data_IF_254823557928
#
_entry.id   IF_254823557928
#
_cell.length_a   1.000
_cell.length_b   1.000
_cell.length_c   1.000
_cell.angle_alpha   90.00
_cell.angle_beta   90.00
_cell.angle_gamma   90.00
#
_symmetry.space_group_name_H-M   'P 1'
#
loop_
_entity.id
_entity.type
_entity.pdbx_description
1 polymer ?
#
# COMPACT_ATOMS: atom_id res chain seq x y z
N UNK A 1 -0.46 -14.05 21.69
CA UNK A 1 0.23 -13.21 20.74
C UNK A 1 -0.58 -12.24 21.19
N UNK A 2 -2.04 -12.23 22.08
CA UNK A 2 -2.87 -10.92 22.32
C UNK A 2 -2.25 -10.34 23.42
N UNK A 3 -0.94 -10.79 24.07
CA UNK A 3 -0.24 -9.79 24.40
C UNK A 3 1.14 -9.79 23.94
N UNK A 4 1.29 -9.47 22.77
CA UNK A 4 2.46 -8.92 22.09
C UNK A 4 2.98 -7.70 23.50
N UNK A 5 1.55 -6.56 23.05
CA UNK A 5 1.84 -5.30 23.64
C UNK A 5 0.81 -5.58 25.01
N UNK A 6 1.93 -5.36 26.43
CA UNK A 6 0.96 -4.97 27.10
C UNK A 6 0.10 -3.70 27.30
N UNK A 7 -1.27 -3.84 28.06
CA UNK A 7 -2.20 -2.78 27.57
C UNK A 7 -1.41 -1.39 28.62
N UNK A 8 -0.75 -1.25 30.06
CA UNK A 8 0.17 -0.74 30.67
C UNK A 8 1.01 0.44 29.80
N UNK A 9 1.03 0.08 28.40
CA UNK A 9 2.04 0.45 27.13
C UNK A 9 0.99 1.63 26.70
N UNK A 10 0.02 1.35 26.31
CA UNK A 10 -0.99 2.12 25.52
C UNK A 10 -0.03 3.06 25.12
N UNK A 11 -0.72 4.02 26.71
CA UNK A 11 0.10 5.46 26.76
C UNK A 11 1.24 6.22 25.99
N UNK A 12 2.07 4.93 26.38
CA UNK A 12 3.81 5.57 26.27
C UNK A 12 3.87 5.41 24.52
N UNK A 13 3.38 4.18 24.20
CA UNK A 13 2.99 4.00 22.54
C UNK A 13 2.61 5.16 22.03
N UNK A 14 1.36 5.73 22.23
CA UNK A 14 0.51 6.57 21.78
C UNK A 14 2.04 7.67 21.77
N UNK A 15 2.43 8.45 23.17
CA UNK A 15 3.44 9.50 22.91
C UNK A 15 4.77 9.00 21.81
N UNK A 16 5.08 7.79 21.54
CA UNK A 16 6.09 7.84 21.10
C UNK A 16 5.39 8.28 19.81
N UNK A 17 4.43 7.85 19.07
CA UNK A 17 4.09 7.83 17.55
C UNK A 17 3.70 9.20 17.29
N UNK A 18 3.39 10.40 18.61
CA UNK A 18 3.33 11.15 18.62
C UNK A 18 4.70 11.99 18.39
N UNK A 19 5.24 11.67 19.18
CA UNK A 19 6.49 12.04 19.14
C UNK A 19 7.47 12.19 17.82
N UNK A 20 7.02 10.90 17.43
CA UNK A 20 7.67 10.24 16.24
C UNK A 20 6.88 11.01 14.66
N UNK A 21 6.13 11.36 14.99
CA UNK A 21 5.07 12.33 13.79
C UNK A 21 5.82 13.43 13.38
N UNK A 22 5.85 13.95 14.78
CA UNK A 22 6.39 15.23 14.82
C UNK A 22 7.46 15.43 13.58
N UNK A 23 7.54 16.59 12.38
CA UNK A 23 7.85 17.02 11.63
C UNK A 23 7.91 16.36 10.48
N UNK A 24 7.19 15.45 10.02
CA UNK A 24 7.30 14.57 8.91
C UNK A 24 5.88 15.45 8.36
N UNK A 25 5.68 15.26 7.05
CA UNK A 25 4.51 15.35 6.02
C UNK A 25 3.61 14.01 6.19
N UNK A 26 2.36 14.09 6.62
CA UNK A 26 1.36 12.54 6.78
C UNK A 26 1.16 11.96 5.30
N UNK A 27 0.83 11.23 4.79
CA UNK A 27 0.25 11.30 3.84
C UNK A 27 -1.10 11.41 3.85
N UNK A 28 -1.41 12.11 2.64
CA UNK A 28 -2.92 12.65 2.50
C UNK A 28 -3.65 10.96 2.73
N UNK A 29 -3.91 9.91 2.18
CA UNK A 29 -4.32 8.87 2.35
C UNK A 29 -3.56 7.62 2.18
N UNK A 30 -3.39 6.55 2.74
CA UNK A 30 -3.08 5.66 2.82
C UNK A 30 -3.68 4.59 2.81
N UNK A 31 -3.08 2.88 2.13
CA UNK A 31 -3.82 1.63 2.66
C UNK A 31 -2.38 0.92 3.39
N UNK A 32 -2.72 0.04 3.97
CA UNK A 32 -1.79 -0.75 4.77
C UNK A 32 -2.62 -1.99 4.91
N UNK A 33 -1.89 -3.58 3.95
CA UNK A 33 -2.11 -4.81 4.05
C UNK A 33 -1.36 -5.31 4.99
N UNK A 34 -2.12 -5.96 6.30
CA UNK A 34 -1.58 -7.16 6.94
C UNK A 34 -1.39 -7.93 6.96
N UNK A 35 -0.64 -8.86 7.59
CA UNK A 35 -0.46 -10.47 7.76
C UNK A 35 -0.60 -11.01 8.85
N UNK A 36 -1.71 -12.03 10.03
CA UNK A 36 -1.57 -12.25 11.02
C UNK A 36 -1.33 -14.13 10.49
N UNK A 37 -0.01 -14.32 11.29
CA UNK A 37 0.13 -16.00 11.44
C UNK A 37 0.34 -16.50 12.84
N UNK A 38 -0.80 -15.91 13.53
CA UNK A 38 -0.47 -16.08 14.85
C UNK A 38 0.64 -16.19 15.81
N UNK A 39 1.78 -16.67 15.50
CA UNK A 39 2.96 -16.10 16.33
C UNK A 39 3.79 -14.41 15.33
N UNK A 40 3.36 -14.33 14.62
CA UNK A 40 3.84 -12.51 13.65
C UNK A 40 2.54 -11.92 13.29
N UNK A 41 2.82 -10.78 13.40
CA UNK A 41 1.85 -10.07 12.54
C UNK A 41 2.99 -8.88 11.77
N UNK A 42 2.87 -8.51 10.59
CA UNK A 42 3.54 -7.47 9.88
C UNK A 42 2.45 -6.99 8.59
N UNK A 43 2.90 -5.87 8.40
CA UNK A 43 2.44 -5.03 7.44
C UNK A 43 3.39 -6.34 5.68
N UNK A 44 2.85 -6.18 4.57
CA UNK A 44 2.84 -6.63 3.83
C UNK A 44 2.97 -5.84 2.15
N UNK A 45 1.89 -5.22 2.34
CA UNK A 45 1.72 -4.10 1.45
C UNK A 45 1.47 -2.98 2.38
N UNK A 46 2.15 -1.36 1.65
CA UNK A 46 1.93 -0.23 1.87
C UNK A 46 1.37 0.55 0.83
N UNK A 47 0.16 1.33 0.12
CA UNK A 47 0.08 1.75 -0.89
C UNK A 47 -0.24 3.79 -0.46
N UNK A 48 0.45 4.45 -1.06
CA UNK A 48 0.10 5.79 -1.47
C UNK A 48 -1.20 5.91 -2.08
N UNK A 49 -2.02 5.40 -2.85
CA UNK A 49 -2.65 5.36 -4.02
C UNK A 49 -3.69 4.22 -3.75
N UNK A 50 -4.57 4.48 -2.78
CA UNK A 50 -5.24 3.25 -2.38
C UNK A 50 -6.50 3.54 -3.11
N UNK A 51 -7.19 2.19 -3.73
CA UNK A 51 -8.09 2.57 -4.66
C UNK A 51 -9.53 1.22 -4.01
N UNK A 52 -9.61 1.35 -3.13
CA UNK A 52 -10.92 0.69 -2.79
C UNK A 52 -12.12 1.56 -1.65
N UNK A 53 -12.16 2.71 -2.11
CA UNK A 53 -12.60 3.86 -0.80
C UNK A 53 -14.62 3.40 -1.20
N UNK A 54 -14.31 2.41 -2.31
CA UNK A 54 -16.43 1.61 -2.26
C UNK A 54 -16.11 0.49 -1.73
N UNK A 55 -15.30 0.21 -1.00
CA UNK A 55 -15.60 -1.34 -0.12
C UNK A 55 -15.76 -0.09 1.36
N UNK A 56 -15.74 0.65 1.60
CA UNK A 56 -16.04 0.88 3.04
C UNK A 56 -17.30 1.37 3.29
N UNK A 57 -17.48 1.48 4.36
CA UNK A 57 -19.09 1.33 4.48
C UNK A 57 -19.45 3.15 4.97
N UNK A 58 -20.87 3.11 4.52
CA UNK A 58 -21.21 4.73 4.53
C UNK A 58 -20.64 5.45 5.92
N UNK A 59 -20.28 4.55 6.95
CA UNK A 59 -20.27 5.25 8.41
C UNK A 59 -18.62 5.65 8.12
N UNK A 60 -17.97 4.93 7.94
CA UNK A 60 -16.40 4.35 7.29
C UNK A 60 -15.88 5.90 6.43
N UNK A 61 -16.78 6.06 5.82
CA UNK A 61 -16.50 6.96 4.62
C UNK A 61 -16.90 8.67 5.57
N UNK A 62 -18.04 8.54 6.41
CA UNK A 62 -18.13 9.78 6.90
C UNK A 62 -16.93 10.56 7.87
N UNK A 63 -16.76 9.15 8.50
CA UNK A 63 -15.07 9.29 9.38
C UNK A 63 -14.26 9.63 8.10
N UNK A 64 -13.85 8.82 6.97
CA UNK A 64 -12.97 9.97 6.06
C UNK A 64 -13.00 10.80 5.59
N UNK A 65 -14.13 11.39 5.68
CA UNK A 65 -14.87 12.85 5.27
C UNK A 65 -13.90 13.66 6.47
N UNK A 66 -14.92 13.43 7.79
CA UNK A 66 -14.09 14.34 8.65
C UNK A 66 -12.93 14.28 8.69
N UNK A 67 -12.05 13.15 8.93
CA UNK A 67 -10.54 12.81 8.77
C UNK A 67 -9.67 14.03 7.36
N UNK A 68 -10.76 14.11 6.60
CA UNK A 68 -10.06 14.70 5.35
C UNK A 68 -9.89 16.41 5.66
N UNK A 69 -10.98 16.93 6.04
CA UNK A 69 -11.59 18.03 6.95
C UNK A 69 -11.16 18.78 7.80
N UNK A 70 -10.60 17.86 8.45
CA UNK A 70 -9.62 17.90 9.67
C UNK A 70 -8.00 18.11 9.07
N UNK A 71 -7.59 17.52 7.72
CA UNK A 71 -6.53 17.33 7.50
C UNK A 71 -6.03 18.54 6.79
N UNK A 72 -7.07 19.12 6.03
CA UNK A 72 -6.98 20.28 5.29
C UNK A 72 -7.69 21.59 6.01
N UNK A 73 -7.69 21.32 7.20
CA UNK A 73 -7.89 22.30 8.36
C UNK A 73 -7.10 23.83 8.26
N UNK A 74 -5.80 24.07 8.16
CA UNK A 74 -5.33 25.23 8.13
C UNK A 74 -5.29 25.63 6.77
N UNK A 75 -5.66 24.88 5.23
CA UNK A 75 -5.45 25.28 4.16
C UNK A 75 -7.05 25.80 3.38
N UNK A 76 -7.84 26.10 4.25
CA UNK A 76 -9.48 26.66 3.91
C UNK A 76 -9.48 25.58 2.38
N UNK A 77 -8.97 24.94 1.60
CA UNK A 77 -9.54 24.67 0.51
C UNK A 77 -11.07 24.37 0.09
N UNK A 78 -11.90 24.73 -1.10
CA UNK A 78 -12.99 24.44 -1.05
C UNK A 78 -13.52 23.68 -2.27
N UNK A 79 -12.45 23.97 -3.42
CA UNK A 79 -12.76 22.90 -4.65
C UNK A 79 -11.78 21.99 -4.45
N UNK A 80 -12.14 20.68 -5.12
CA UNK A 80 -11.35 19.53 -5.59
C UNK A 80 -11.39 18.74 -6.29
N UNK A 81 -10.33 18.75 -7.56
CA UNK A 81 -10.02 17.85 -9.04
C UNK A 81 -9.60 16.46 -8.17
N UNK A 82 -10.40 15.59 -8.74
CA UNK A 82 -9.95 14.37 -8.61
C UNK A 82 -9.50 13.67 -10.10
N UNK A 83 -8.02 13.40 -9.69
CA UNK A 83 -7.30 12.92 -11.34
C UNK A 83 -7.32 11.58 -11.20
N UNK A 84 -8.11 10.61 -11.94
CA UNK A 84 -7.86 8.81 -11.48
C UNK A 84 -7.03 8.60 -12.32
N UNK A 85 -6.44 7.25 -12.25
CA UNK A 85 -6.23 6.34 -13.28
C UNK A 85 -6.13 6.34 -14.51
N UNK A 86 -5.40 6.25 -15.81
CA UNK A 86 -5.27 6.41 -17.02
C UNK A 86 -6.24 5.03 -17.21
N UNK A 87 -7.13 4.97 -18.29
CA UNK A 87 -7.45 4.25 -19.95
C UNK A 87 -8.02 2.86 -18.62
N UNK A 88 -8.88 3.12 -17.54
CA UNK A 88 -9.27 2.21 -16.96
C UNK A 88 -11.38 1.13 -17.60
N UNK A 89 -11.21 0.19 -17.59
CA UNK A 89 -11.91 -0.65 -18.24
C UNK A 89 -12.79 -1.39 -16.72
N UNK A 90 -11.96 -1.38 -15.53
CA UNK A 90 -12.32 -1.90 -14.32
C UNK A 90 -12.70 -0.92 -13.16
N UNK A 91 -14.68 -2.20 -13.10
CA UNK A 91 -15.62 -1.19 -12.67
C UNK A 91 -15.79 -0.41 -11.48
N UNK A 92 -14.95 -2.10 -10.74
CA UNK A 92 -14.54 -1.58 -9.52
C UNK A 92 -13.80 -0.54 -8.93
N UNK A 93 -12.59 -0.11 -9.87
CA UNK A 93 -11.51 1.01 -9.59
C UNK A 93 -13.00 2.33 -9.90
N UNK A 94 -13.61 2.06 -11.20
CA UNK A 94 -14.39 3.11 -11.41
C UNK A 94 -15.31 3.80 -10.36
N UNK A 95 -16.35 2.78 -9.60
CA UNK A 95 -16.86 2.61 -8.27
C UNK A 95 -15.84 3.32 -7.42
N UNK A 96 -14.42 3.50 -7.09
CA UNK A 96 -13.91 4.33 -6.20
C UNK A 96 -13.33 5.30 -6.45
N UNK A 97 -13.47 5.65 -7.24
CA UNK A 97 -13.28 7.29 -7.87
C UNK A 97 -14.52 7.41 -7.20
N UNK A 98 -15.51 7.02 -7.57
CA UNK A 98 -17.02 8.04 -7.75
C UNK A 98 -17.08 8.02 -5.68
N UNK A 99 -16.45 6.93 -5.14
CA UNK A 99 -16.54 6.59 -3.55
C UNK A 99 -15.46 7.73 -3.01
N UNK A 100 -14.28 7.80 -3.74
CA UNK A 100 -13.25 9.68 -3.02
C UNK A 100 -14.43 10.42 -3.66
N UNK A 101 -14.89 11.06 -4.70
CA UNK A 101 -15.65 11.82 -4.69
C UNK A 101 -17.01 12.26 -3.60
N UNK A 102 -17.25 10.79 -3.48
CA UNK A 102 -18.27 11.20 -2.04
C UNK A 102 -17.88 11.43 -1.47
N UNK A 103 -16.58 10.73 -0.58
CA UNK A 103 -16.41 11.09 0.56
C UNK A 103 -15.77 12.91 0.61
N UNK A 104 -15.06 12.83 -0.20
CA UNK A 104 -14.66 14.86 -0.62
C UNK A 104 -15.64 16.07 -0.44
N UNK A 105 -16.90 15.13 -1.31
CA UNK A 105 -18.13 15.75 -1.25
C UNK A 105 -18.61 16.39 0.57
N UNK A 106 -18.96 14.97 0.99
CA UNK A 106 -19.09 14.77 2.19
C UNK A 106 -17.98 15.64 3.68
N UNK A 107 -16.64 15.94 2.99
CA UNK A 107 -15.94 16.63 3.29
C UNK A 107 -16.39 18.28 3.85
N UNK A 108 -17.56 18.43 2.50
CA UNK A 108 -17.60 19.89 2.65
C UNK A 108 -16.81 20.42 1.15
N UNK A 109 -16.31 20.07 -0.09
CA UNK A 109 -15.77 20.27 -0.86
C UNK A 109 -16.88 20.39 -2.13
N UNK A 110 -16.56 21.72 -3.60
CA UNK A 110 -17.31 21.04 -4.73
C UNK A 110 -16.19 20.40 -5.22
N UNK A 111 -16.99 19.11 -6.05
CA UNK A 111 -15.83 18.16 -6.39
C UNK A 111 -15.92 18.29 -7.67
N UNK A 112 -15.06 18.05 -8.60
CA UNK A 112 -15.06 17.16 -10.42
C UNK A 112 -14.02 16.33 -10.33
N UNK A 113 -14.24 15.45 -11.61
CA UNK A 113 -13.30 14.24 -11.60
C UNK A 113 -12.91 14.84 -12.80
N UNK A 114 -11.77 14.79 -13.16
CA UNK A 114 -10.77 15.21 -14.40
C UNK A 114 -10.16 14.13 -14.95
N UNK A 115 -9.93 14.33 -16.16
CA UNK A 115 -9.54 13.31 -17.32
C UNK A 115 -8.57 14.34 -18.20
N UNK A 116 -6.98 13.82 -18.17
CA UNK A 116 -6.63 14.36 -19.40
C UNK A 116 -6.83 14.43 -20.95
N UNK A 117 -6.70 15.21 -22.11
CA UNK A 117 -7.59 14.96 -22.80
C UNK A 117 -6.92 13.96 -24.23
N UNK A 118 -5.90 13.75 -24.14
CA UNK A 118 -5.23 12.46 -24.84
C UNK A 118 -5.26 11.49 -23.96
N UNK A 119 -6.18 11.14 -22.57
CA UNK A 119 -6.56 9.95 -21.98
C UNK A 119 -7.50 9.45 -22.44
N UNK A 120 -7.99 9.54 -23.90
CA UNK A 120 -9.85 9.54 -23.98
C UNK A 120 -10.41 8.06 -23.78
N UNK A 121 -9.56 6.88 -23.27
CA UNK A 121 -10.46 5.21 -23.28
C UNK A 121 -10.70 4.94 -21.52
N UNK A 122 -11.37 5.89 -20.83
CA UNK A 122 -11.98 5.11 -19.20
C UNK A 122 -13.10 5.13 -19.60
N UNK A 123 -14.07 4.61 -18.54
CA UNK A 123 -15.21 4.15 -19.18
C UNK A 123 -16.01 4.91 -17.79
N UNK A 124 -15.30 5.98 -17.02
CA UNK A 124 -15.98 7.00 -16.48
C UNK A 124 -16.68 7.69 -17.05
N UNK A 125 -17.76 7.60 -16.99
CA UNK A 125 -19.48 8.30 -17.55
C UNK A 125 -18.55 10.14 -17.61
N UNK A 126 -18.65 10.45 -16.24
CA UNK A 126 -18.92 11.78 -15.43
C UNK A 126 -17.56 12.12 -14.86
N UNK A 127 -16.96 13.03 -16.26
CA UNK A 127 -15.67 13.37 -16.25
C UNK A 127 -16.03 15.17 -16.89
N UNK A 128 -14.65 16.03 -16.46
CA UNK A 128 -14.43 16.87 -17.43
C UNK A 128 -12.44 16.61 -18.08
N UNK A 129 -12.79 17.29 -19.01
CA UNK A 129 -11.41 17.47 -19.36
C UNK A 129 -10.84 18.77 -18.62
N UNK A 130 -9.54 18.21 -18.48
CA UNK A 130 -8.53 18.88 -17.48
C UNK A 130 -7.38 19.60 -18.70
N UNK A 131 -7.54 20.64 -18.17
CA UNK A 131 -6.13 21.36 -19.73
C UNK A 131 -5.27 22.01 -17.82
N UNK A 132 -4.29 22.23 -18.28
CA UNK A 132 -2.91 23.01 -17.60
C UNK A 132 -2.38 24.76 -18.45
N UNK A 133 -3.27 25.58 -17.87
CA UNK A 133 -2.83 27.18 -18.35
C UNK A 133 -2.17 27.42 -17.02
N UNK A 134 -0.55 28.76 -17.71
CA UNK A 134 -0.09 29.07 -16.37
C UNK A 134 0.47 28.79 -15.28
N UNK A 135 0.02 27.42 -15.32
CA UNK A 135 0.95 26.47 -14.58
C UNK A 135 -0.31 26.07 -13.83
N UNK A 136 -1.35 26.50 -13.76
CA UNK A 136 -2.72 26.09 -13.00
C UNK A 136 -3.32 25.05 -13.74
N UNK A 137 -3.44 23.71 -13.14
CA UNK A 137 -4.83 23.14 -13.66
C UNK A 137 -6.12 23.64 -13.64
N UNK A 138 -7.17 23.66 -14.84
CA UNK A 138 -8.72 24.00 -14.65
C UNK A 138 -9.16 23.06 -15.60
N UNK A 139 -10.48 22.97 -15.66
CA UNK A 139 -11.67 22.23 -16.54
C UNK A 139 -12.12 23.41 -17.43
N UNK A 140 -11.85 22.52 -18.78
CA UNK A 140 -12.58 22.89 -20.04
C UNK A 140 -14.07 23.92 -19.19
N UNK A 141 -14.41 23.44 -18.38
CA UNK A 141 -15.74 24.06 -18.28
C UNK A 141 -15.86 25.32 -17.16
N UNK A 142 -14.25 25.65 -17.10
CA UNK A 142 -14.08 26.47 -16.17
C UNK A 142 -13.76 26.30 -14.17
N UNK A 143 -14.00 25.06 -14.31
CA UNK A 143 -13.70 24.77 -13.25
C UNK A 143 -12.37 24.97 -12.56
N UNK A 144 -11.79 25.83 -11.49
CA UNK A 144 -10.29 26.06 -10.78
C UNK A 144 -10.09 25.41 -9.68
N UNK A 145 -9.84 23.87 -9.41
CA UNK A 145 -9.33 23.73 -8.09
C UNK A 145 -8.58 24.45 -7.15
N UNK A 146 -9.03 24.29 -5.91
CA UNK A 146 -7.99 24.49 -4.71
C UNK A 146 -6.86 23.22 -4.79
N UNK A 147 -7.38 22.41 -4.39
CA UNK A 147 -6.81 21.01 -4.00
C UNK A 147 -6.82 20.28 -5.63
N UNK A 148 -5.64 19.31 -5.71
CA UNK A 148 -5.66 18.04 -6.55
C UNK A 148 -5.57 16.67 -5.92
N UNK A 149 -6.49 16.05 -6.16
CA UNK A 149 -7.07 14.47 -5.36
C UNK A 149 -6.47 13.35 -6.46
N UNK A 150 -4.71 12.61 -6.25
CA UNK A 150 -4.51 12.43 -7.35
C UNK A 150 -4.89 10.51 -7.02
N UNK A 151 -5.61 10.17 -7.63
CA UNK A 151 -5.91 8.85 -7.45
C UNK A 151 -4.44 7.66 -8.92
N UNK A 152 -4.28 7.87 -8.95
CA UNK A 152 -3.20 7.51 -10.04
C UNK A 152 -1.39 7.37 -9.32
N UNK A 153 -1.35 5.86 -9.60
CA UNK A 153 0.05 6.09 -9.19
C UNK A 153 1.10 5.91 -9.52
N UNK A 154 1.01 6.86 -11.18
CA UNK A 154 1.89 6.88 -12.06
C UNK A 154 3.04 5.59 -12.17
N UNK A 155 2.64 4.75 -12.46
CA UNK A 155 3.63 3.53 -12.62
C UNK A 155 4.79 3.60 -13.58
N UNK A 156 4.00 4.70 -15.04
CA UNK A 156 5.06 4.81 -15.93
C UNK A 156 5.87 5.94 -15.56
N UNK A 157 4.96 7.27 -15.60
CA UNK A 157 5.84 8.36 -16.08
C UNK A 157 5.08 9.09 -14.99
N UNK A 158 5.42 10.34 -14.43
CA UNK A 158 4.53 11.78 -14.61
C UNK A 158 4.29 12.50 -15.22
N UNK A 159 3.11 12.63 -15.89
CA UNK A 159 2.80 13.32 -17.09
C UNK A 159 2.88 14.97 -17.51
N UNK A 160 3.63 15.63 -18.43
CA UNK A 160 3.54 16.90 -18.21
C UNK A 160 3.17 17.98 -17.84
N UNK A 161 1.63 17.44 -17.82
CA UNK A 161 0.45 18.14 -17.28
C UNK A 161 0.47 18.35 -15.90
N UNK A 162 1.41 17.18 -15.35
CA UNK A 162 1.22 17.53 -13.71
C UNK A 162 2.44 18.13 -13.29
N UNK A 163 3.38 18.10 -14.35
CA UNK A 163 4.37 18.89 -13.56
C UNK A 163 4.52 20.46 -13.32
N UNK A 164 5.50 20.72 -12.46
CA UNK A 164 5.13 22.55 -12.21
C UNK A 164 3.75 23.18 -12.22
N UNK A 165 2.86 22.30 -11.34
CA UNK A 165 1.63 22.94 -11.20
C UNK A 165 1.68 23.73 -9.91
N UNK A 166 0.83 24.57 -9.78
CA UNK A 166 1.29 25.38 -8.64
C UNK A 166 0.32 25.07 -7.26
N UNK A 167 -0.81 24.31 -8.07
CA UNK A 167 -1.77 23.89 -7.03
C UNK A 167 -0.78 22.87 -6.00
N UNK A 168 -1.60 22.53 -5.07
CA UNK A 168 -1.26 21.42 -4.05
C UNK A 168 -1.59 20.24 -4.76
N UNK A 169 -0.78 19.17 -4.99
CA UNK A 169 -1.32 17.77 -5.77
C UNK A 169 -1.05 16.95 -4.29
N UNK A 170 -2.22 15.93 -3.97
CA UNK A 170 -2.02 14.71 -2.86
C UNK A 170 -2.61 13.89 -3.19
N UNK A 171 -1.84 12.61 -2.93
CA UNK A 171 -0.57 12.65 -2.92
C UNK A 171 0.87 13.17 -4.30
N UNK A 172 1.43 13.67 -3.92
CA UNK A 172 2.77 14.48 -5.00
C UNK A 172 3.12 13.22 -6.12
N UNK A 173 2.83 13.52 -7.13
CA UNK A 173 3.15 12.58 -8.29
C UNK A 173 4.50 11.91 -8.12
N UNK A 174 5.44 12.56 -7.72
CA UNK A 174 6.69 12.10 -7.28
C UNK A 174 6.65 10.90 -6.40
N UNK A 175 5.65 10.64 -5.72
CA UNK A 175 5.46 9.58 -5.14
C UNK A 175 5.07 7.88 -5.90
N UNK A 176 4.80 8.56 -7.39
CA UNK A 176 4.21 7.18 -7.77
C UNK A 176 5.34 5.79 -7.65
N UNK A 177 5.22 4.64 -8.67
CA UNK A 177 5.81 3.63 -8.76
C UNK A 177 6.88 3.83 -10.03
N UNK A 178 6.75 4.79 -10.30
CA UNK A 178 7.99 5.26 -11.72
C UNK A 178 9.18 5.53 -10.86
N UNK A 179 9.03 6.09 -9.66
CA UNK A 179 10.21 6.04 -8.67
C UNK A 179 10.22 5.27 -6.93
N UNK A 180 9.04 4.97 -6.87
CA UNK A 180 9.02 4.40 -5.72
C UNK A 180 9.55 3.09 -5.80
N UNK A 181 10.56 2.52 -4.89
CA UNK A 181 10.86 1.10 -4.38
C UNK A 181 10.67 0.40 -3.43
N UNK A 182 9.57 -0.97 -3.14
CA UNK A 182 8.88 -1.37 -2.79
C UNK A 182 9.88 -1.62 -1.21
N UNK A 183 11.28 -2.27 -1.61
CA UNK A 183 12.58 -2.24 -0.68
C UNK A 183 13.03 -1.30 0.32
N UNK A 184 12.96 0.16 -0.35
CA UNK A 184 13.71 1.41 0.69
C UNK A 184 12.40 1.46 1.39
N UNK A 185 10.71 1.71 1.62
CA UNK A 185 9.80 1.25 2.00
C UNK A 185 10.20 0.34 3.25
N UNK A 186 10.56 -1.11 2.91
CA UNK A 186 10.82 -1.54 4.28
C UNK A 186 12.13 -1.47 4.49
N UNK A 187 13.21 -1.39 4.29
CA UNK A 187 14.12 -0.71 4.73
C UNK A 187 14.00 -0.01 5.90
N UNK A 188 13.16 0.64 5.58
CA UNK A 188 12.62 2.14 7.05
C UNK A 188 11.75 1.84 7.84
N UNK A 189 10.65 0.95 7.18
CA UNK A 189 9.83 -0.19 8.05
C UNK A 189 10.55 -0.73 9.30
N UNK A 190 11.58 -1.57 9.09
CA UNK A 190 12.82 -2.24 9.52
C UNK A 190 13.21 -1.21 11.00
N UNK A 191 13.84 -0.10 10.15
CA UNK A 191 14.58 0.58 11.13
C UNK A 191 13.76 1.14 12.26
N UNK A 192 12.35 1.80 11.89
CA UNK A 192 11.17 1.65 12.73
C UNK A 192 10.91 1.02 13.85
N UNK A 193 10.89 -0.10 13.22
CA UNK A 193 10.48 -1.18 14.18
C UNK A 193 11.75 -1.88 15.06
N UNK A 194 12.80 -1.81 14.79
CA UNK A 194 14.00 -1.78 15.49
C UNK A 194 14.35 -0.69 16.67
N UNK A 195 13.57 -0.05 16.64
CA UNK A 195 13.74 1.44 17.35
C UNK A 195 12.69 1.09 18.05
N UNK A 196 11.04 1.21 18.08
CA UNK A 196 9.78 0.81 18.32
C UNK A 196 10.68 0.24 19.53
N UNK A 197 11.12 -1.60 19.12
CA UNK A 197 11.05 -2.65 20.27
C UNK A 197 12.02 -2.38 21.06
N UNK A 198 13.11 -1.60 20.40
CA UNK A 198 14.43 -1.58 21.30
C UNK A 198 13.54 -0.82 22.67
N UNK A 199 12.25 0.07 22.57
CA UNK A 199 11.93 1.23 23.34
C UNK A 199 11.02 0.44 24.41
N UNK A 200 10.32 -0.66 24.08
CA UNK A 200 9.24 -1.44 24.53
C UNK A 200 9.57 -2.84 24.69
N UNK A 201 11.23 -2.96 24.81
CA UNK A 201 12.00 -4.66 24.69
C UNK A 201 10.73 -5.80 24.60
N UNK A 202 10.16 -5.26 23.09
CA UNK A 202 9.95 -6.41 22.06
C UNK A 202 10.65 -7.06 21.37
N UNK A 203 10.76 -8.26 20.63
CA UNK A 203 11.24 -8.71 19.33
C UNK A 203 10.75 -8.03 17.76
N UNK A 204 11.51 -7.41 17.13
CA UNK A 204 11.52 -6.84 16.09
C UNK A 204 10.87 -7.53 14.80
N UNK A 205 11.18 -9.28 15.08
CA UNK A 205 10.78 -10.05 14.07
C UNK A 205 9.49 -10.13 14.16
N UNK A 206 8.44 -10.16 15.68
CA UNK A 206 7.40 -10.46 15.41
C UNK A 206 6.54 -9.55 14.92
N UNK A 207 6.77 -7.81 14.47
CA UNK A 207 6.16 -7.35 14.11
C UNK A 207 6.35 -6.52 12.38
N UNK A 208 7.51 -7.29 11.91
CA UNK A 208 8.34 -7.25 10.75
C UNK A 208 8.53 -7.86 9.97
N UNK A 209 8.80 -8.15 8.65
CA UNK A 209 9.47 -9.02 7.81
C UNK A 209 10.85 -8.87 6.79
N UNK A 210 10.89 -10.15 7.28
CA UNK A 210 12.61 -9.94 6.65
C UNK A 210 12.85 -9.73 5.27
N UNK A 211 13.55 -8.73 4.84
CA UNK A 211 13.82 -8.71 3.10
C UNK A 211 15.01 -8.49 2.46
N UNK A 212 15.20 -8.80 1.48
CA UNK A 212 16.44 -8.21 0.39
C UNK A 212 15.94 -8.47 -1.28
N UNK A 213 16.69 -7.07 -1.11
CA UNK A 213 16.40 -6.75 -2.94
C UNK A 213 17.60 -7.60 -3.73
N UNK A 214 17.22 -7.40 -5.32
CA UNK A 214 17.91 -8.10 -6.34
C UNK A 214 17.29 -7.09 -7.59
N UNK A 215 18.22 -6.11 -8.11
CA UNK A 215 18.36 -5.17 -8.91
C UNK A 215 19.07 -6.08 -10.57
N UNK A 216 18.97 -5.71 -11.49
CA UNK A 216 19.41 -5.83 -12.43
C UNK A 216 18.71 -7.06 -13.19
N UNK A 217 17.44 -7.38 -12.72
CA UNK A 217 17.28 -9.58 -12.93
C UNK A 217 16.14 -9.14 -14.56
N UNK A 218 16.53 -10.32 -14.89
CA UNK A 218 15.83 -10.77 -16.01
C UNK A 218 15.32 -12.14 -15.69
N UNK A 219 13.93 -12.28 -15.85
CA UNK A 219 13.54 -14.04 -15.53
C UNK A 219 13.72 -14.94 -16.78
N UNK A 220 14.50 -14.93 -17.94
CA UNK A 220 14.82 -15.38 -18.91
C UNK A 220 16.40 -15.27 -18.84
N UNK A 221 17.16 -14.58 -18.23
CA UNK A 221 18.80 -15.51 -18.05
C UNK A 221 18.84 -15.90 -17.54
N UNK A 222 20.18 -17.13 -16.81
CA UNK A 222 19.72 -17.90 -15.81
C UNK A 222 20.68 -17.50 -14.84
N UNK A 223 21.82 -16.57 -15.08
CA UNK A 223 22.84 -15.68 -14.39
C UNK A 223 22.01 -15.08 -13.28
N UNK A 224 20.94 -14.36 -14.10
CA UNK A 224 20.21 -13.55 -13.01
C UNK A 224 18.99 -14.63 -12.09
N UNK A 225 18.80 -15.60 -12.68
CA UNK A 225 18.25 -16.68 -12.14
C UNK A 225 19.16 -17.21 -10.90
N UNK A 226 19.99 -17.29 -10.79
CA UNK A 226 21.02 -17.32 -9.54
C UNK A 226 21.19 -16.39 -8.62
N UNK A 227 21.18 -15.11 -8.99
CA UNK A 227 21.14 -14.56 -7.75
C UNK A 227 19.75 -14.17 -7.29
N UNK A 228 18.59 -13.96 -8.06
CA UNK A 228 17.56 -14.08 -6.61
C UNK A 228 17.66 -15.65 -6.13
N UNK A 229 17.94 -16.95 -6.41
CA UNK A 229 18.24 -18.16 -5.89
C UNK A 229 18.70 -18.10 -4.59
N UNK A 230 20.14 -17.53 -4.87
CA UNK A 230 20.97 -17.19 -3.65
C UNK A 230 20.28 -16.33 -2.75
N UNK A 231 19.35 -15.71 -2.91
CA UNK A 231 19.04 -14.14 -2.45
C UNK A 231 17.70 -14.94 -1.43
N UNK A 232 16.64 -15.72 -1.94
CA UNK A 232 15.69 -16.67 -1.48
C UNK A 232 15.88 -17.38 -0.10
N UNK A 233 17.39 -18.37 -0.63
CA UNK A 233 18.26 -19.68 0.43
C UNK A 233 18.33 -18.49 1.42
N UNK A 234 19.36 -17.29 1.48
CA UNK A 234 19.62 -16.40 2.28
C UNK A 234 18.40 -16.13 3.43
N UNK A 235 17.10 -15.14 2.90
CA UNK A 235 15.98 -14.89 3.76
C UNK A 235 15.31 -16.30 4.22
N UNK A 236 15.30 -17.72 3.70
CA UNK A 236 15.10 -19.13 4.08
C UNK A 236 15.40 -19.29 4.97
N UNK A 237 16.87 -19.17 5.31
CA UNK A 237 17.85 -19.71 6.32
C UNK A 237 17.57 -18.56 7.38
N UNK A 238 17.81 -17.11 7.26
CA UNK A 238 17.37 -16.57 8.37
C UNK A 238 16.06 -16.50 9.27
N UNK A 239 14.87 -16.98 8.21
CA UNK A 239 13.22 -17.40 8.91
C UNK A 239 13.43 -18.76 9.33
N UNK A 240 14.18 -19.19 8.94
CA UNK A 240 14.40 -21.02 9.41
C UNK A 240 15.06 -20.97 11.01
N UNK A 241 15.60 -19.89 11.39
CA UNK A 241 16.37 -20.07 12.87
C UNK A 241 15.53 -19.41 13.88
N UNK A 242 14.61 -18.13 13.23
CA UNK A 242 13.20 -17.67 14.13
C UNK A 242 12.23 -18.43 13.73
N UNK A 243 12.15 -19.72 13.10
CA UNK A 243 10.94 -20.69 13.30
C UNK A 243 11.68 -21.77 14.23
N UNK A 244 13.01 -21.59 14.77
CA UNK A 244 13.76 -22.57 15.20
C UNK A 244 13.58 -21.96 17.23
N UNK A 245 14.01 -20.66 17.00
CA UNK A 245 13.24 -20.02 18.16
C UNK A 245 12.41 -20.15 18.95
N UNK A 246 11.38 -19.87 18.05
CA UNK A 246 10.15 -19.59 18.46
C UNK A 246 9.48 -20.88 18.51
N UNK A 247 9.66 -22.21 18.23
CA UNK A 247 9.51 -23.18 17.96
C UNK A 247 8.31 -23.42 16.98
N UNK A 248 8.36 -22.83 16.06
CA UNK A 248 7.25 -23.01 14.82
C UNK A 248 7.76 -24.02 13.79
N UNK A 249 7.03 -24.83 13.23
CA UNK A 249 7.33 -25.58 12.91
C UNK A 249 6.64 -26.11 11.02
N UNK A 250 6.10 -24.73 10.88
CA UNK A 250 5.70 -24.96 9.54
C UNK A 250 7.02 -24.24 8.93
N UNK A 251 6.35 -24.46 7.18
CA UNK A 251 7.63 -24.76 6.19
C UNK A 251 8.05 -23.05 5.74
N UNK A 252 9.51 -22.36 6.44
CA UNK A 252 9.32 -20.94 5.64
C UNK A 252 9.04 -20.83 4.28
N UNK A 253 8.66 -19.79 3.53
CA UNK A 253 8.65 -19.62 2.23
C UNK A 253 8.66 -18.54 2.41
N UNK A 254 8.66 -17.55 0.79
CA UNK A 254 9.46 -16.21 0.75
C UNK A 254 7.86 -15.75 -0.60
N UNK A 255 8.05 -14.45 -0.58
CA UNK A 255 7.06 -13.75 -1.63
C UNK A 255 8.48 -13.34 -2.72
N UNK A 256 8.68 -12.85 -4.25
CA UNK A 256 9.11 -12.31 -5.14
C UNK A 256 8.58 -11.54 -5.21
N UNK A 257 8.34 -10.07 -5.41
CA UNK A 257 7.60 -9.19 -5.65
C UNK A 257 8.59 -8.26 -6.91
N UNK A 258 7.69 -7.78 -7.69
CA UNK A 258 8.62 -6.89 -8.71
C UNK A 258 8.81 -4.98 -7.38
N UNK A 259 9.67 -4.47 -7.48
CA UNK A 259 9.80 -3.50 -6.92
C UNK A 259 9.16 -2.31 -6.56
N UNK A 260 8.76 -2.48 -8.33
CA UNK A 260 7.81 -1.13 -8.58
C UNK A 260 6.66 -1.32 -9.09
N UNK A 261 6.30 -2.45 -8.79
CA UNK A 261 4.73 -3.08 -9.01
C UNK A 261 3.89 -2.55 -8.51
N UNK A 262 2.16 -2.71 -8.60
CA UNK A 262 0.92 -2.33 -8.21
C UNK A 262 -0.02 -3.50 -8.48
N UNK A 263 -0.92 -3.74 -7.83
CA UNK A 263 -2.03 -4.75 -8.40
C UNK A 263 -2.17 -6.17 -8.29
N UNK A 264 -1.13 -6.47 -7.19
CA UNK A 264 -0.66 -7.86 -7.28
C UNK A 264 0.01 -8.61 -8.11
N UNK A 265 0.52 -7.59 -9.22
CA UNK A 265 1.23 -8.04 -10.67
C UNK A 265 2.66 -7.87 -10.33
N UNK A 266 3.35 -8.90 -11.18
CA UNK A 266 4.86 -9.65 -10.71
C UNK A 266 5.07 -10.06 -9.35
N UNK A 267 4.63 -10.87 -8.95
CA UNK A 267 4.45 -11.50 -7.69
C UNK A 267 4.67 -13.32 -7.63
N UNK A 268 5.65 -13.77 -7.05
CA UNK A 268 5.44 -15.41 -7.05
C UNK A 268 6.24 -15.82 -5.71
N UNK A 269 5.82 -17.25 -5.12
CA UNK A 269 5.97 -17.77 -4.24
C UNK A 269 7.34 -18.36 -4.35
N UNK A 270 8.14 -18.71 -3.55
CA UNK A 270 8.85 -20.14 -3.55
C UNK A 270 9.25 -20.62 -2.04
N UNK A 271 9.94 -21.96 -1.92
CA UNK A 271 10.28 -22.44 -0.91
C UNK A 271 11.88 -22.67 -0.61
N UNK A 272 12.18 -22.51 -1.78
CA UNK A 272 13.95 -22.84 -1.76
C UNK A 272 14.72 -22.22 -3.27
N UNK A 273 15.51 -21.86 -2.99
CA UNK A 273 16.40 -21.17 -4.75
C UNK A 273 16.27 -21.93 -5.43
N UNK A 274 16.39 -23.61 -5.72
CA UNK A 274 16.29 -24.57 -6.41
C UNK A 274 14.78 -24.27 -6.91
N UNK A 275 13.45 -23.75 -6.38
CA UNK A 275 12.39 -23.81 -7.19
C UNK A 275 12.71 -22.20 -8.04
N UNK A 276 13.41 -21.47 -7.90
CA UNK A 276 14.04 -20.23 -8.53
C UNK A 276 14.43 -20.37 -10.26
N UNK A 277 15.84 -21.38 -9.80
CA UNK A 277 16.09 -21.72 -10.78
C UNK A 277 15.89 -22.75 -11.99
N UNK A 278 14.29 -23.54 -11.09
CA UNK A 278 13.52 -24.28 -12.16
C UNK A 278 12.54 -23.55 -12.41
N UNK A 279 11.96 -22.21 -12.72
CA UNK A 279 10.44 -21.71 -12.97
C UNK A 279 10.33 -22.28 -14.09
N UNK A 280 8.73 -22.58 -14.04
CA UNK A 280 7.81 -22.70 -15.09
C UNK A 280 8.00 -21.69 -15.87
N UNK A 281 7.38 -21.88 -17.10
CA UNK A 281 7.00 -20.69 -17.89
C UNK A 281 6.30 -19.69 -17.62
N UNK A 282 5.19 -20.21 -17.11
CA UNK A 282 3.94 -19.57 -16.55
C UNK A 282 4.16 -18.33 -15.14
N UNK A 283 5.13 -19.07 -14.29
CA UNK A 283 5.87 -18.13 -13.15
C UNK A 283 6.76 -17.62 -13.86
N UNK A 284 7.51 -17.36 -14.97
CA UNK A 284 8.39 -16.75 -15.86
C UNK A 284 7.55 -15.72 -16.10
N UNK A 285 6.67 -15.89 -16.98
CA UNK A 285 5.29 -14.97 -17.61
C UNK A 285 5.27 -13.54 -16.54
N UNK A 286 4.40 -14.12 -15.28
CA UNK A 286 4.23 -13.36 -14.39
C UNK A 286 5.10 -12.59 -13.91
N UNK A 287 6.77 -12.71 -14.14
CA UNK A 287 8.49 -11.96 -13.53
C UNK A 287 8.48 -11.01 -14.67
N UNK A 288 7.81 -11.36 -15.77
CA UNK A 288 8.13 -10.22 -16.85
C UNK A 288 7.73 -8.92 -17.26
N UNK A 289 6.31 -8.47 -16.87
CA UNK A 289 6.12 -7.22 -16.30
C UNK A 289 5.15 -6.95 -15.77
N UNK A 290 5.07 -5.86 -15.25
CA UNK A 290 4.07 -5.11 -14.96
C UNK A 290 2.86 -4.44 -15.58
N UNK A 291 2.15 -3.42 -14.55
CA UNK A 291 1.03 -2.60 -15.26
C UNK A 291 1.32 -1.81 -16.11
N UNK A 292 0.98 -1.43 -17.52
CA UNK A 292 1.41 -0.80 -18.65
C UNK A 292 2.79 -1.24 -19.89
N UNK A 293 3.09 -2.62 -19.22
CA UNK A 293 3.92 -3.32 -20.09
C UNK A 293 5.26 -3.07 -19.45
N UNK A 294 5.36 -2.44 -18.58
CA UNK A 294 6.70 -2.07 -17.86
C UNK A 294 7.86 -3.34 -17.49
N UNK A 295 8.86 -3.81 -18.01
CA UNK A 295 9.55 -4.69 -17.82
C UNK A 295 10.10 -4.75 -16.48
N UNK A 296 10.39 -6.08 -15.54
CA UNK A 296 10.63 -5.58 -14.20
C UNK A 296 12.27 -6.09 -14.33
N UNK A 297 12.45 -5.35 -13.54
CA UNK A 297 14.02 -5.55 -13.71
C UNK A 297 15.09 -5.20 -12.31
N UNK A 298 13.83 -5.69 -11.19
CA UNK A 298 14.38 -5.91 -9.58
C UNK A 298 13.38 -6.11 -8.61
N UNK A 299 13.47 -6.81 -8.41
CA UNK A 299 12.75 -7.64 -7.29
C UNK A 299 13.28 -7.61 -5.85
N UNK A 300 12.08 -7.35 -4.93
CA UNK A 300 12.40 -7.42 -3.11
C UNK A 300 11.72 -9.21 -3.08
N UNK A 301 12.65 -9.81 -2.45
CA UNK A 301 12.68 -11.51 -2.15
C UNK A 301 12.23 -10.98 -0.58
N UNK A 302 10.83 -11.01 0.08
CA UNK A 302 10.36 -10.89 1.22
C UNK A 302 9.97 -12.33 2.50
N UNK A 303 10.20 -12.45 3.48
CA UNK A 303 9.70 -13.39 4.28
C UNK A 303 8.04 -13.35 4.14
N UNK A 304 7.95 -14.79 3.93
CA UNK A 304 6.45 -15.63 3.85
C UNK A 304 5.26 -15.23 5.10
N UNK A 305 4.67 -14.36 5.40
CA UNK A 305 3.71 -14.05 6.36
C UNK A 305 2.31 -15.28 6.28
N UNK A 306 1.88 -16.50 6.38
CA UNK A 306 0.56 -17.19 6.52
C UNK A 306 -0.60 -16.13 7.33
N UNK A 307 -1.56 -16.31 6.93
CA UNK A 307 -2.90 -15.70 7.20
C UNK A 307 -3.38 -16.84 8.27
N UNK A 308 -3.59 -16.21 9.56
CA UNK A 308 -5.07 -17.65 10.31
C UNK A 308 -6.35 -16.81 10.14
N UNK A 309 -6.02 -15.54 9.40
CA UNK A 309 -7.43 -14.81 9.29
C UNK A 309 -8.60 -15.06 8.26
N UNK A 310 -9.94 -16.01 9.15
CA UNK A 310 -10.48 -16.51 8.52
C UNK A 310 -12.09 -15.75 8.92
N UNK A 311 -12.81 -14.94 7.51
CA UNK A 311 -13.62 -14.42 7.60
C UNK A 311 -14.85 -14.74 6.42
N UNK A 312 -15.99 -15.33 6.86
CA UNK A 312 -17.04 -15.84 5.98
C UNK A 312 -16.15 -16.63 5.11
N UNK A 313 -15.67 -17.83 6.11
CA UNK A 313 -15.42 -19.30 5.95
C UNK A 313 -14.42 -19.11 4.47
N UNK A 314 -13.50 -17.64 4.37
CA UNK A 314 -12.60 -18.00 3.37
C UNK A 314 -11.19 -17.24 3.62
N UNK A 315 -10.09 -17.45 3.22
CA UNK A 315 -9.12 -16.77 3.55
C UNK A 315 -8.87 -15.58 3.62
N UNK A 316 -8.65 -14.69 4.92
CA UNK A 316 -8.63 -13.58 4.75
C UNK A 316 -7.41 -12.54 5.41
N UNK A 317 -7.24 -11.49 4.94
CA UNK A 317 -6.22 -10.37 5.32
C UNK A 317 -6.21 -8.84 5.72
N UNK A 318 -5.83 -9.10 7.11
CA UNK A 318 -6.27 -7.26 6.80
C UNK A 318 -6.20 -6.08 6.27
N UNK A 319 -7.10 -5.18 5.82
CA UNK A 319 -6.03 -4.23 5.04
C UNK A 319 -6.72 -2.65 5.96
N UNK A 320 -6.36 -1.90 6.63
CA UNK A 320 -6.74 -0.16 7.01
C UNK A 320 -6.15 0.46 6.13
N UNK A 321 -7.64 1.12 5.69
CA UNK A 321 -7.28 2.78 5.40
C UNK A 321 -6.84 4.14 6.10
N UNK A 322 -6.06 4.44 5.64
CA UNK A 322 -6.02 5.99 6.49
C UNK A 322 -6.17 7.44 5.84
N UNK A 323 -6.18 8.06 6.38
CA UNK A 323 -6.22 9.56 6.48
C UNK A 323 -5.41 9.95 7.08
N UNK A 324 -4.61 10.70 6.94
CA UNK A 324 -2.88 10.85 7.94
C UNK A 324 -2.49 10.26 8.49
N UNK A 325 -2.57 10.16 9.76
CA UNK A 325 -1.69 8.97 10.70
C UNK A 325 -3.13 8.19 11.16
N UNK A 326 -3.88 8.35 11.00
CA UNK A 326 -5.59 7.89 11.89
C UNK A 326 -6.61 7.49 10.90
N UNK A 327 -6.49 5.77 11.27
CA UNK A 327 -7.34 4.81 10.47
C UNK A 327 -8.63 5.39 10.39
N UNK A 328 -9.49 5.35 9.27
CA UNK A 328 -10.45 5.65 8.48
C UNK A 328 -11.50 4.75 8.58
N UNK A 329 -11.24 3.33 8.68
CA UNK A 329 -11.85 2.00 7.77
C UNK A 329 -10.73 0.70 8.41
N UNK A 330 -11.11 -0.44 8.64
CA UNK A 330 -10.72 -1.62 8.93
C UNK A 330 -11.44 -2.60 7.91
N UNK A 331 -10.63 -3.02 6.45
CA UNK A 331 -11.16 -4.35 5.88
C UNK A 331 -10.75 -5.98 6.22
N UNK A 332 -11.54 -6.46 5.74
CA UNK A 332 -10.91 -7.77 5.22
C UNK A 332 -11.06 -7.86 3.90
N UNK A 333 -9.84 -8.42 3.49
CA UNK A 333 -9.82 -8.94 2.23
C UNK A 333 -9.94 -10.24 2.30
N UNK A 334 -10.84 -10.80 1.66
CA UNK A 334 -11.23 -12.25 1.39
C UNK A 334 -10.66 -13.10 0.76
N UNK A 335 -10.73 -14.21 0.15
CA UNK A 335 -10.48 -14.58 -0.84
C UNK A 335 -10.67 -16.35 -0.99
N UNK A 336 -11.97 -17.19 -1.36
CA UNK A 336 -11.89 -18.47 -1.17
C UNK A 336 -11.18 -19.22 -2.26
N UNK A 337 -10.29 -18.70 -3.04
CA UNK A 337 -9.71 -19.47 -4.10
C UNK A 337 -8.47 -19.53 -3.97
N UNK A 338 -8.27 -18.79 -2.64
CA UNK A 338 -6.71 -18.72 -2.28
C UNK A 338 -6.65 -19.37 -0.72
N UNK A 339 -5.22 -20.26 -0.78
CA UNK A 339 -5.01 -20.49 0.66
C UNK A 339 -4.39 -19.68 1.22
N UNK A 340 -4.04 -19.92 2.33
CA UNK A 340 -3.40 -18.83 3.69
C UNK A 340 -2.27 -18.37 3.43
N UNK A 341 -1.65 -18.97 2.38
CA UNK A 341 0.32 -19.11 1.75
C UNK A 341 0.41 -18.17 0.75
N UNK A 342 -1.15 -18.00 0.23
CA UNK A 342 -1.07 -17.53 -1.39
C UNK A 342 -1.31 -15.82 -1.24
N UNK A 343 -0.97 -14.77 -2.43
CA UNK A 343 -1.50 -13.18 -1.78
C UNK A 343 -2.63 -13.52 -2.40
N UNK A 344 -3.36 -12.66 -1.30
CA UNK A 344 -5.11 -13.16 -1.49
C UNK A 344 -5.57 -11.66 -2.83
N UNK A 345 -4.82 -11.01 -2.47
CA UNK A 345 -4.86 -9.54 -3.56
C UNK A 345 -5.03 -10.28 -5.28
N UNK A 346 -6.35 -10.43 -5.81
CA UNK A 346 -6.68 -11.29 -7.17
C UNK A 346 -7.75 -10.06 -7.15
N UNK A 347 -8.45 -10.24 -8.67
CA UNK A 347 -9.64 -9.74 -9.19
C UNK A 347 -10.84 -10.21 -8.49
N UNK A 348 -10.92 -11.68 -8.01
CA UNK A 348 -11.67 -12.76 -6.95
C UNK A 348 -12.34 -12.44 -5.91
N UNK A 349 -11.04 -11.47 -5.06
CA UNK A 349 -11.31 -10.96 -3.64
C UNK A 349 -12.36 -10.10 -3.40
N UNK A 350 -13.01 -10.79 -2.25
CA UNK A 350 -14.38 -9.54 -1.64
C UNK A 350 -13.40 -8.49 -0.28
N UNK A 351 -14.42 -7.39 -0.30
CA UNK A 351 -14.00 -6.98 1.14
C UNK A 351 -15.12 -6.76 1.92
N UNK A 352 -14.71 -6.71 2.64
CA UNK A 352 -15.97 -6.46 4.21
C UNK A 352 -15.19 -5.53 5.17
N UNK A 353 -16.06 -4.41 5.01
CA UNK A 353 -16.08 -3.59 6.49
C UNK A 353 -16.12 -3.94 8.08
N UNK A 354 -15.31 -3.92 8.57
CA UNK A 354 -15.22 -4.27 9.94
C UNK A 354 -14.90 -3.57 11.33
N UNK A 355 -15.12 -2.56 10.77
CA UNK A 355 -14.53 -0.96 11.87
C UNK A 355 -15.32 -0.89 13.18
N UNK A 356 -17.04 -1.78 12.75
CA UNK A 356 -17.53 -1.88 13.93
C UNK A 356 -17.50 -3.09 15.40
N UNK A 357 -17.30 -4.06 14.52
CA UNK A 357 -17.09 -5.16 14.69
C UNK A 357 -15.95 -6.10 15.62
N UNK A 358 -14.65 -5.07 15.54
CA UNK A 358 -13.45 -6.04 16.02
C UNK A 358 -12.74 -5.74 17.21
N UNK A 359 -12.64 -6.58 18.30
CA UNK A 359 -11.63 -6.61 19.69
C UNK A 359 -10.23 -6.70 19.19
N UNK A 360 -9.50 -7.25 17.90
CA UNK A 360 -8.41 -7.44 17.04
C UNK A 360 -8.01 -6.12 17.33
N UNK A 361 -8.32 -4.92 16.83
CA UNK A 361 -8.16 -3.78 16.51
C UNK A 361 -6.40 -3.13 17.35
N UNK A 362 -6.74 -3.46 18.46
CA UNK A 362 -5.19 -2.44 19.27
C UNK A 362 -3.67 -2.94 18.34
N UNK A 363 -3.44 -4.43 18.17
CA UNK A 363 -2.83 -4.53 17.59
C UNK A 363 -2.60 -4.34 16.23
N UNK A 364 -3.30 -4.32 15.21
CA UNK A 364 -3.30 -3.76 13.56
C UNK A 364 -2.60 -2.37 14.04
N UNK A 365 -3.76 -1.30 15.08
CA UNK A 365 -3.43 -0.38 14.88
C UNK A 365 -1.89 0.12 14.76
N UNK A 366 -0.82 -0.57 15.95
CA UNK A 366 0.28 -0.64 15.94
C UNK A 366 1.09 -0.84 15.24
N UNK A 367 1.01 -1.65 14.25
CA UNK A 367 1.15 -1.97 13.28
C UNK A 367 1.50 -1.39 12.27
N UNK A 368 0.32 -1.71 11.92
CA UNK A 368 -0.22 -0.73 11.06
C UNK A 368 0.10 1.04 11.00
N UNK A 369 0.30 1.36 12.14
CA UNK A 369 0.36 3.06 12.77
C UNK A 369 2.46 3.51 12.31
N UNK A 370 3.06 2.26 12.61
CA UNK A 370 4.39 1.87 12.07
C UNK A 370 4.41 2.42 10.75
N UNK A 371 3.42 1.27 10.17
CA UNK A 371 3.68 1.48 8.04
C UNK A 371 3.23 3.06 7.47
N UNK A 372 2.59 3.25 8.43
CA UNK A 372 2.62 4.73 7.70
C UNK A 372 3.50 5.97 8.18
N UNK A 373 4.11 5.80 9.51
CA UNK A 373 5.27 6.16 9.77
C UNK A 373 6.13 6.15 9.26
N UNK A 374 6.43 4.77 8.27
CA UNK A 374 7.16 4.47 7.16
C UNK A 374 7.49 5.13 5.86
N UNK A 375 5.81 5.26 5.70
CA UNK A 375 5.38 6.00 4.51
C UNK A 375 5.79 8.01 4.86
N UNK A 376 5.46 8.45 6.01
CA UNK A 376 5.46 9.29 5.91
C UNK A 376 7.77 9.68 5.95
N UNK A 377 8.06 8.93 6.37
CA UNK A 377 9.79 9.14 6.36
C UNK A 377 10.04 8.82 5.21
N UNK A 378 9.48 7.94 4.05
CA UNK A 378 10.04 8.10 2.65
C UNK A 378 9.34 9.04 1.95
N UNK A 379 8.18 9.82 2.46
CA UNK A 379 7.55 10.77 1.50
C UNK A 379 8.97 12.09 1.85
N UNK A 380 9.45 11.95 2.89
CA UNK A 380 10.85 13.36 3.23
C UNK A 380 11.66 13.10 2.65
N UNK A 381 12.02 11.66 2.24
CA UNK A 381 12.99 11.38 0.92
C UNK A 381 13.22 11.98 -0.05
N UNK A 382 11.93 12.09 -0.72
CA UNK A 382 11.36 12.66 -2.33
C UNK A 382 11.75 14.58 -2.10
N UNK A 383 12.26 15.20 -1.07
CA UNK A 383 12.01 16.34 -0.87
C UNK A 383 13.34 16.94 -0.54
N UNK A 384 14.20 16.07 -0.31
CA UNK A 384 15.71 16.30 -0.01
C UNK A 384 16.63 15.52 -1.37
#
# INVERSE_FOLDING_TARGET
>A
MQNIIHPNLEKDINNWFKTKFNGFTLPFYSSIDLRNSGYKIAPVDANLFPAGFNNLSEVSKAIAAKLIKSYFETKQYKKALIIPENYTRNKMYIENVFAIEKVMQLAGFETRIGLFHNETYNLIEQYETVVKENSLLKTTSGFVPDIIILNRDMTSHIPDTLENVKQEIVPSPLYGWHSRQKFQYFEIYQKLVSEFCGEFKMDPWLISVLTESCNGVDFNDDSSLGAVATKVDQILSLVQKKYEEYEIKTQPYVFIKASNGTYGMGIITATSGKEILNLNKKKRHKMKKIKEGIAINSVIIQEGVPTIDIFKSSSAEPLIYYIGDTPTCYLYRCNSRKDVYSSLNSTDCEFYDISQENKTLPLWNIVSKLAVLALAVEIKSFHL
#
